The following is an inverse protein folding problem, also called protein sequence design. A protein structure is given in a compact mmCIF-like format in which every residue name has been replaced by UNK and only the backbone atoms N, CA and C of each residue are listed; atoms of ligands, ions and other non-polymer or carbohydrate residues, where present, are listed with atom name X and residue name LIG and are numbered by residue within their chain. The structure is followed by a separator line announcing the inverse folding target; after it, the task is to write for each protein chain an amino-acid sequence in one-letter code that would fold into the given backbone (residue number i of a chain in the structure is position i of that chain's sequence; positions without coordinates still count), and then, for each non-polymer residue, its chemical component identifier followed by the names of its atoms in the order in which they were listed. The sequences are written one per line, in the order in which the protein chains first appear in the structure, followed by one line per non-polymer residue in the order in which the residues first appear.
data_IF_748030348051
#
_entry.id   IF_748030348051
#
_cell.length_a   1.000
_cell.length_b   1.000
_cell.length_c   1.000
_cell.angle_alpha   90.00
_cell.angle_beta   90.00
_cell.angle_gamma   90.00
#
_symmetry.space_group_name_H-M   'P 1'
#
loop_
_entity.id
_entity.type
_entity.pdbx_description
1 polymer ?
#
# COMPACT_ATOMS: atom_id res chain seq x y z
N UNK A 1 -48.63 -6.59 -41.96
CA UNK A 1 -48.48 -6.84 -40.28
C UNK A 1 -47.24 -5.69 -40.04
N UNK A 2 -46.87 -4.87 -39.57
CA UNK A 2 -45.51 -4.26 -39.47
C UNK A 2 -45.42 -5.16 -37.64
N UNK A 3 -44.21 -5.09 -37.55
CA UNK A 3 -43.35 -5.76 -36.41
C UNK A 3 -42.85 -4.46 -35.99
N UNK A 4 -42.86 -3.99 -34.71
CA UNK A 4 -42.30 -2.75 -34.33
C UNK A 4 -41.55 -3.44 -33.29
N UNK A 5 -40.15 -2.19 -32.72
CA UNK A 5 -39.44 -2.57 -31.33
C UNK A 5 -38.83 -3.90 -31.38
N UNK A 6 -37.19 -3.89 -31.00
CA UNK A 6 -36.38 -2.39 -30.21
C UNK A 6 -35.04 -2.88 -30.08
N UNK A 7 -34.30 -1.67 -30.30
CA UNK A 7 -32.44 -1.82 -30.22
C UNK A 7 -32.58 -1.13 -28.80
N UNK A 8 -32.17 -1.91 -28.30
CA UNK A 8 -31.42 -1.92 -26.58
C UNK A 8 -30.12 -0.62 -26.86
N UNK A 9 -30.19 -0.03 -26.80
CA UNK A 9 -28.89 1.19 -25.96
C UNK A 9 -28.46 0.91 -24.91
N UNK A 10 -27.42 -0.26 -25.00
CA UNK A 10 -26.65 -0.16 -23.98
C UNK A 10 -25.75 0.95 -24.01
N UNK A 11 -26.04 1.41 -22.75
CA UNK A 11 -25.63 2.85 -22.52
C UNK A 11 -24.09 2.23 -22.18
N UNK A 12 -22.79 2.29 -22.81
CA UNK A 12 -21.63 1.87 -22.62
C UNK A 12 -21.37 3.16 -21.25
N UNK A 13 -21.35 3.07 -20.01
CA UNK A 13 -20.36 3.73 -19.17
C UNK A 13 -19.07 4.35 -19.40
N UNK A 14 -18.54 4.73 -20.45
CA UNK A 14 -17.40 5.28 -20.24
C UNK A 14 -16.69 5.83 -18.82
N UNK A 15 -16.60 4.87 -17.79
CA UNK A 15 -15.80 5.87 -16.56
C UNK A 15 -14.43 5.87 -16.90
N UNK A 16 -14.07 7.15 -17.16
CA UNK A 16 -13.07 8.13 -17.33
C UNK A 16 -11.59 7.23 -16.98
N UNK A 17 -11.01 5.51 -16.91
CA UNK A 17 -9.75 6.02 -16.50
C UNK A 17 -8.60 6.48 -17.28
N UNK A 18 -8.36 7.29 -16.14
CA UNK A 18 -7.20 7.98 -16.44
C UNK A 18 -5.78 7.01 -16.31
N UNK A 19 -5.43 6.58 -17.73
CA UNK A 19 -4.53 6.00 -17.40
C UNK A 19 -3.11 6.22 -17.14
N UNK A 20 -3.03 6.67 -15.73
CA UNK A 20 -2.20 7.08 -15.14
C UNK A 20 -1.10 5.88 -15.38
N UNK A 21 -0.08 6.74 -16.34
CA UNK A 21 1.40 5.43 -17.04
C UNK A 21 1.99 5.38 -15.53
N UNK A 22 2.00 4.49 -14.87
CA UNK A 22 3.26 4.14 -13.94
C UNK A 22 3.15 2.52 -13.60
N UNK A 23 4.13 1.96 -13.54
CA UNK A 23 3.64 0.16 -13.49
C UNK A 23 2.74 0.23 -12.56
N UNK A 24 1.84 -0.75 -13.68
CA UNK A 24 1.02 -1.22 -13.70
C UNK A 24 1.17 -2.15 -12.07
N UNK A 25 0.60 -1.34 -10.51
CA UNK A 25 0.77 -2.24 -9.42
C UNK A 25 0.03 -3.67 -9.75
N UNK A 26 0.53 -4.80 -9.20
CA UNK A 26 0.43 -6.05 -9.20
C UNK A 26 -0.67 -6.13 -8.57
N UNK A 27 -2.12 -6.29 -8.84
CA UNK A 27 -2.82 -6.53 -7.99
C UNK A 27 -3.86 -8.30 -7.97
N UNK A 28 -3.25 -8.60 -9.19
CA UNK A 28 -3.41 -9.92 -9.65
C UNK A 28 -2.97 -11.07 -9.75
N UNK A 29 -1.52 -10.63 -9.84
CA UNK A 29 -0.97 -11.86 -10.12
C UNK A 29 0.08 -12.24 -9.13
N UNK A 30 0.77 -13.55 -9.22
CA UNK A 30 1.33 -13.90 -7.82
C UNK A 30 2.62 -12.93 -7.92
N UNK A 31 3.17 -12.91 -6.52
CA UNK A 31 3.60 -11.71 -5.87
C UNK A 31 4.99 -12.56 -5.75
N UNK A 32 6.20 -12.39 -7.08
CA UNK A 32 7.46 -13.05 -7.36
C UNK A 32 8.56 -12.89 -5.94
N UNK A 33 8.02 -11.63 -4.80
CA UNK A 33 8.72 -11.29 -3.97
C UNK A 33 7.83 -12.21 -2.57
N UNK A 34 7.03 -12.37 -2.76
CA UNK A 34 6.31 -13.24 -1.88
C UNK A 34 6.74 -14.31 -1.92
N UNK A 35 6.64 -14.97 -3.15
CA UNK A 35 6.91 -16.44 -3.59
C UNK A 35 8.42 -16.77 -3.16
N UNK A 36 9.22 -15.45 -3.14
CA UNK A 36 10.76 -15.93 -2.68
C UNK A 36 10.84 -15.96 -1.08
N UNK A 37 10.73 -15.20 -0.52
CA UNK A 37 10.44 -14.78 0.79
C UNK A 37 9.86 -15.57 1.89
N UNK A 38 8.82 -16.50 1.37
CA UNK A 38 8.19 -17.89 1.67
C UNK A 38 9.04 -18.58 1.25
N UNK A 39 9.57 -19.12 0.59
CA UNK A 39 10.58 -20.48 -0.08
C UNK A 39 11.92 -20.16 1.28
N UNK A 40 11.84 -18.95 1.65
CA UNK A 40 12.99 -18.60 2.28
C UNK A 40 12.72 -18.74 3.80
N UNK A 41 11.72 -18.15 3.99
CA UNK A 41 11.44 -17.66 5.48
C UNK A 41 10.34 -18.29 6.05
N UNK A 42 9.73 -18.94 5.09
CA UNK A 42 8.40 -19.11 5.25
C UNK A 42 8.14 -20.44 6.44
N UNK A 43 8.40 -21.40 6.45
CA UNK A 43 8.58 -22.23 7.72
C UNK A 43 9.73 -21.81 8.84
N UNK A 44 9.97 -20.45 9.19
CA UNK A 44 10.91 -20.45 10.04
C UNK A 44 10.09 -20.58 11.45
N UNK A 45 10.42 -20.92 12.46
CA UNK A 45 10.00 -20.71 13.81
C UNK A 45 10.71 -19.73 14.74
N UNK A 46 9.83 -19.41 15.44
CA UNK A 46 10.66 -18.44 17.02
C UNK A 46 11.58 -19.20 17.77
N UNK A 47 12.85 -19.09 17.91
CA UNK A 47 13.28 -19.60 18.93
C UNK A 47 14.45 -18.59 19.57
N UNK A 48 15.48 -19.67 20.45
CA UNK A 48 16.06 -18.95 21.34
C UNK A 48 17.09 -18.12 20.82
N UNK A 49 17.46 -18.17 19.38
CA UNK A 49 18.61 -17.51 18.76
C UNK A 49 18.40 -16.15 18.63
N UNK A 50 18.35 -14.89 19.53
CA UNK A 50 18.45 -13.77 19.30
C UNK A 50 18.97 -13.31 17.86
N UNK A 51 19.71 -13.77 17.16
CA UNK A 51 20.47 -13.26 15.66
C UNK A 51 19.93 -13.87 14.87
N UNK A 52 19.23 -15.35 14.98
CA UNK A 52 18.42 -15.50 13.05
C UNK A 52 16.73 -14.83 13.57
N UNK A 53 16.43 -14.60 15.28
CA UNK A 53 14.98 -13.89 15.40
C UNK A 53 14.82 -12.37 14.88
N UNK A 54 16.28 -11.67 14.58
CA UNK A 54 16.47 -10.63 14.13
C UNK A 54 16.51 -10.22 12.89
N UNK A 55 17.37 -11.42 12.33
CA UNK A 55 17.61 -11.39 10.80
C UNK A 55 16.30 -11.96 9.89
N UNK A 56 15.27 -12.77 10.87
CA UNK A 56 14.05 -13.03 10.05
C UNK A 56 13.32 -11.64 9.89
N UNK A 57 13.47 -10.72 11.53
CA UNK A 57 12.35 -9.24 11.49
C UNK A 57 13.01 -8.36 10.25
N UNK A 58 14.33 -8.72 9.87
CA UNK A 58 15.34 -7.11 9.16
C UNK A 58 14.79 -8.17 7.43
N UNK A 59 14.98 -9.13 7.52
CA UNK A 59 14.79 -9.62 5.85
C UNK A 59 13.31 -9.88 5.69
N UNK A 60 11.92 -9.97 6.61
CA UNK A 60 10.33 -10.37 6.37
C UNK A 60 10.27 -8.08 6.25
N UNK A 61 11.02 -7.66 6.87
CA UNK A 61 10.57 -5.74 6.62
C UNK A 61 11.24 -5.33 5.55
N UNK A 62 11.95 -5.83 5.40
CA UNK A 62 12.68 -5.92 3.67
C UNK A 62 11.83 -5.89 2.69
N UNK A 63 10.99 -7.30 2.32
CA UNK A 63 10.80 -7.65 1.59
C UNK A 63 8.96 -7.42 1.72
N UNK A 64 8.57 -6.57 2.60
CA UNK A 64 7.06 -5.97 2.92
C UNK A 64 7.35 -4.33 1.94
N UNK A 65 8.95 -3.82 2.65
CA UNK A 65 8.96 -2.83 2.01
C UNK A 65 9.30 -2.97 0.57
N UNK A 66 10.02 -3.97 0.05
CA UNK A 66 10.09 -3.58 -1.49
C UNK A 66 8.77 -3.78 -2.31
N UNK A 67 7.99 -4.99 -1.66
CA UNK A 67 6.59 -4.83 -2.43
C UNK A 67 5.92 -3.76 -1.99
N UNK A 68 5.39 -3.05 -1.18
CA UNK A 68 5.45 -1.73 -1.35
C UNK A 68 6.21 -0.24 -2.23
N UNK A 69 7.19 -0.65 -2.27
CA UNK A 69 7.96 -0.13 -3.82
C UNK A 69 7.44 0.11 -4.60
N UNK A 70 7.20 -1.75 -5.52
CA UNK A 70 6.95 -1.76 -6.58
C UNK A 70 5.76 -1.89 -6.70
N UNK A 71 4.40 -1.67 -6.08
CA UNK A 71 3.25 -1.56 -5.87
C UNK A 71 2.70 -3.23 -5.92
N UNK A 72 3.26 -4.03 -5.51
CA UNK A 72 2.87 -5.62 -5.01
C UNK A 72 1.73 -5.46 -4.59
N UNK A 73 0.42 -5.22 -4.49
CA UNK A 73 -0.43 -4.99 -4.18
C UNK A 73 -0.54 -6.47 -3.40
N UNK A 74 -0.98 -7.83 -4.46
CA UNK A 74 -0.76 -8.88 -4.09
C UNK A 74 -0.46 -9.39 -3.00
N UNK A 75 0.92 -9.14 -3.24
CA UNK A 75 2.32 -9.61 -3.15
C UNK A 75 1.95 -9.30 -0.86
N UNK A 76 1.68 -8.03 -0.91
CA UNK A 76 1.10 -7.33 0.56
C UNK A 76 -0.25 -8.26 1.22
N UNK A 77 -0.92 -8.43 0.23
CA UNK A 77 -2.20 -9.68 0.51
C UNK A 77 -1.62 -10.64 0.67
N UNK A 78 -1.26 -11.30 0.17
CA UNK A 78 -0.41 -12.98 0.37
C UNK A 78 0.75 -12.97 1.49
N UNK A 79 1.27 -11.84 1.93
CA UNK A 79 1.74 -11.42 3.44
C UNK A 79 0.84 -11.17 4.32
N UNK A 80 0.06 -10.21 4.27
CA UNK A 80 -0.87 -10.57 5.55
C UNK A 80 -2.04 -11.48 5.85
N UNK A 81 -2.26 -12.61 4.63
CA UNK A 81 -2.89 -13.36 4.77
C UNK A 81 -1.91 -14.51 5.77
N UNK A 82 -0.58 -14.71 5.25
CA UNK A 82 0.32 -15.71 5.78
C UNK A 82 0.27 -15.30 7.22
N UNK A 83 1.46 -14.35 7.40
CA UNK A 83 1.68 -13.78 9.10
C UNK A 83 0.53 -13.05 10.12
N UNK A 84 -0.52 -12.74 9.03
CA UNK A 84 -1.79 -11.88 9.70
C UNK A 84 -1.00 -10.50 10.64
N UNK A 85 -1.91 -9.74 10.98
CA UNK A 85 -2.06 -8.43 11.25
C UNK A 85 -0.79 -8.30 12.24
N UNK A 86 -0.93 -9.14 13.66
CA UNK A 86 -0.74 -8.49 14.77
C UNK A 86 0.92 -8.41 14.27
N UNK A 87 1.63 -9.96 13.40
CA UNK A 87 2.93 -9.85 13.07
C UNK A 87 3.21 -8.92 12.16
N UNK A 88 3.15 -8.65 11.41
CA UNK A 88 2.88 -7.43 10.40
C UNK A 88 3.38 -5.82 11.39
N UNK A 89 2.58 -5.69 12.11
CA UNK A 89 2.67 -4.58 13.39
C UNK A 89 3.53 -4.79 14.31
N UNK A 90 4.17 -6.07 14.89
CA UNK A 90 5.53 -6.45 15.10
C UNK A 90 6.47 -5.88 14.54
N UNK A 91 6.60 -6.29 13.47
CA UNK A 91 7.75 -5.74 12.42
C UNK A 91 7.91 -4.31 12.30
N UNK A 92 7.01 -3.62 12.23
CA UNK A 92 6.88 -2.74 12.31
C UNK A 92 7.50 -1.55 13.40
N UNK A 93 6.83 -2.11 14.49
CA UNK A 93 8.00 -1.75 16.13
C UNK A 93 8.87 -2.02 16.48
N UNK A 94 9.62 -2.80 15.37
CA UNK A 94 10.79 -3.14 15.00
C UNK A 94 11.74 -2.32 14.25
N UNK A 95 11.15 -1.95 13.02
CA UNK A 95 11.92 -1.26 11.95
C UNK A 95 10.87 0.04 11.35
N UNK A 96 10.17 0.54 12.24
CA UNK A 96 9.54 1.75 11.72
C UNK A 96 8.34 1.33 11.28
N UNK A 97 7.39 2.88 10.98
CA UNK A 97 6.27 2.67 10.86
C UNK A 97 6.19 2.84 9.22
N UNK A 98 5.67 1.82 8.28
CA UNK A 98 5.32 2.08 6.94
C UNK A 98 4.42 3.08 6.09
N UNK A 99 3.24 3.78 7.06
CA UNK A 99 2.79 4.55 6.04
C UNK A 99 4.14 5.94 6.29
N UNK A 100 4.53 5.99 7.54
CA UNK A 100 5.61 6.56 7.41
C UNK A 100 6.79 6.55 6.45
N UNK A 101 6.81 5.67 5.93
CA UNK A 101 8.30 5.49 4.71
C UNK A 101 7.40 4.99 3.36
N UNK A 102 6.04 4.89 3.52
CA UNK A 102 5.21 5.31 2.15
C UNK A 102 5.23 6.85 1.67
N UNK A 103 5.15 7.59 2.44
CA UNK A 103 4.53 9.09 2.61
C UNK A 103 6.23 9.89 2.41
N UNK A 104 7.06 9.12 2.55
CA UNK A 104 8.24 10.14 2.62
C UNK A 104 9.06 9.57 0.82
N UNK A 105 9.24 8.64 0.79
CA UNK A 105 10.00 7.99 -0.13
C UNK A 105 9.44 7.15 -1.43
N UNK A 106 8.61 6.63 -1.37
CA UNK A 106 7.39 5.80 -1.64
C UNK A 106 6.18 6.05 -2.64
N UNK A 107 6.11 7.23 -2.86
CA UNK A 107 4.90 7.76 -2.66
C UNK A 107 3.39 6.93 -3.80
N UNK A 108 2.91 5.59 -2.73
CA UNK A 108 1.52 5.30 -3.47
C UNK A 108 0.27 5.48 -3.29
N UNK A 109 -0.99 5.98 -3.69
CA UNK A 109 -2.36 5.98 -3.09
C UNK A 109 -2.73 4.80 -2.70
N UNK A 110 -2.53 3.61 -3.43
CA UNK A 110 -2.69 1.92 -3.61
C UNK A 110 -2.47 1.78 -2.60
N UNK A 111 -0.98 1.66 -2.06
CA UNK A 111 -0.60 1.19 -0.88
C UNK A 111 -0.36 1.68 0.75
N UNK A 112 -1.04 3.40 0.46
CA UNK A 112 -1.36 3.93 1.54
C UNK A 112 -3.29 2.96 1.88
N UNK A 113 -3.70 3.36 0.52
CA UNK A 113 -5.27 2.64 0.66
C UNK A 113 -5.05 1.44 2.05
N UNK A 114 -4.57 0.53 1.14
CA UNK A 114 -4.10 -0.57 1.51
C UNK A 114 -3.98 -0.90 3.08
N UNK A 115 -2.69 0.23 3.18
CA UNK A 115 -2.26 -0.54 5.05
C UNK A 115 -3.14 0.59 5.61
N UNK A 116 -4.36 1.25 5.67
CA UNK A 116 -5.26 1.73 6.34
C UNK A 116 -6.54 1.08 6.17
N UNK A 117 -6.64 -0.06 5.05
CA UNK A 117 -8.16 -0.67 5.25
C UNK A 117 -8.10 -1.95 6.22
N UNK A 118 -6.71 -2.36 6.10
CA UNK A 118 -5.72 -3.40 6.67
C UNK A 118 -5.74 -3.00 8.24
N UNK A 119 -5.80 -2.13 8.70
CA UNK A 119 -5.49 -0.96 9.89
C UNK A 119 -4.05 -1.52 10.54
N UNK A 120 -3.21 -1.47 9.16
CA UNK A 120 -1.34 -2.20 9.38
C UNK A 120 -0.93 -0.81 9.75
N UNK A 121 -0.97 -0.14 10.72
CA UNK A 121 -0.92 1.05 11.07
C UNK A 121 -0.27 0.73 12.85
N UNK A 122 0.63 1.39 13.58
CA UNK A 122 1.12 1.62 14.65
C UNK A 122 -0.02 2.12 15.49
N UNK A 123 -0.33 1.88 16.27
CA UNK A 123 -1.78 2.00 17.34
C UNK A 123 -0.95 3.28 18.29
N UNK A 124 -0.32 3.79 17.85
CA UNK A 124 0.09 4.63 19.48
C UNK A 124 -0.50 6.50 19.26
N UNK A 125 -1.02 6.42 18.33
CA UNK A 125 -0.97 7.97 18.19
C UNK A 125 -2.47 8.28 17.01
N UNK A 126 -2.30 10.20 17.80
CA UNK A 126 -3.32 11.35 16.63
C UNK A 126 -2.72 10.59 15.63
N UNK A 127 -2.93 9.64 14.63
CA UNK A 127 -1.75 9.63 13.49
C UNK A 127 -2.51 10.48 12.45
N UNK A 128 -4.14 10.53 11.90
CA UNK A 128 -4.28 11.28 11.06
C UNK A 128 -4.33 12.44 10.66
N UNK A 129 -3.94 12.88 11.85
CA UNK A 129 -3.51 14.73 12.06
C UNK A 129 -2.04 14.57 11.66
N UNK A 130 -0.81 13.49 12.28
CA UNK A 130 0.50 13.80 12.23
C UNK A 130 0.59 13.50 10.26
N UNK A 131 -0.14 12.13 9.62
CA UNK A 131 -0.35 11.76 8.13
C UNK A 131 -0.45 12.97 7.32
N UNK A 132 -1.65 13.40 7.60
CA UNK A 132 -2.09 14.64 7.18
C UNK A 132 -1.11 15.89 6.77
N UNK A 133 -0.84 16.38 7.67
CA UNK A 133 0.58 17.15 8.14
C UNK A 133 1.82 16.99 7.23
N UNK A 134 2.14 15.37 7.25
CA UNK A 134 3.82 15.07 6.69
C UNK A 134 2.89 15.05 4.99
N UNK A 135 1.56 14.80 4.44
CA UNK A 135 1.34 14.71 3.49
C UNK A 135 1.33 15.85 2.81
N UNK A 136 0.81 17.13 3.93
CA UNK A 136 0.66 17.86 3.02
C UNK A 136 2.07 19.02 3.00
N UNK A 137 3.17 18.69 4.24
CA UNK A 137 4.13 19.04 3.70
C UNK A 137 5.42 18.79 2.26
N UNK A 138 4.59 17.66 2.23
CA UNK A 138 5.37 16.79 1.07
C UNK A 138 4.90 17.43 -0.30
N UNK A 139 3.50 17.73 0.10
CA UNK A 139 2.50 18.02 -1.32
C UNK A 139 3.50 19.46 -1.85
N UNK A 140 3.85 20.16 -0.53
CA UNK A 140 4.31 21.35 -1.08
C UNK A 140 6.00 21.43 -1.42
N UNK A 141 6.39 20.29 -0.67
CA UNK A 141 8.22 20.13 -1.43
C UNK A 141 7.77 20.24 -3.11
N UNK A 142 6.94 18.61 -3.39
CA UNK A 142 6.94 18.31 -4.44
C UNK A 142 6.03 19.45 -5.26
N UNK A 143 5.41 20.25 -5.38
CA UNK A 143 5.09 21.29 -5.74
C UNK A 143 6.01 22.67 -6.12
N UNK A 144 6.93 22.87 -5.02
CA UNK A 144 8.32 23.48 -5.48
C UNK A 144 9.27 23.16 -6.27
N UNK A 145 9.29 21.90 -6.62
CA UNK A 145 10.29 21.35 -7.88
C UNK A 145 8.89 20.79 -8.84
N UNK A 146 7.92 21.12 -9.01
CA UNK A 146 7.10 20.69 -10.30
C UNK A 146 7.38 19.35 -10.48
N UNK A 147 7.07 18.34 -9.60
CA UNK A 147 7.20 16.87 -10.02
C UNK A 147 5.49 16.37 -10.04
N UNK A 148 5.18 16.82 -11.26
CA UNK A 148 3.42 16.89 -11.58
C UNK A 148 2.83 15.69 -10.98
N UNK A 149 3.67 13.87 -11.24
CA UNK A 149 3.29 12.79 -10.73
C UNK A 149 3.05 12.78 -9.27
N UNK A 150 4.04 13.08 -8.40
CA UNK A 150 4.05 13.27 -6.99
C UNK A 150 3.16 14.14 -6.13
N UNK A 151 2.79 15.21 -7.38
CA UNK A 151 1.80 15.97 -6.70
C UNK A 151 0.12 14.89 -7.10
N UNK A 152 0.05 14.97 -7.87
CA UNK A 152 -0.94 14.26 -8.23
C UNK A 152 -1.42 12.90 -6.99
N UNK A 153 0.03 12.01 -6.55
CA UNK A 153 -0.41 10.92 -5.60
C UNK A 153 -0.43 11.49 -4.28
N UNK A 154 0.19 12.95 -3.94
CA UNK A 154 -0.16 13.38 -2.04
C UNK A 154 -1.58 14.10 -2.40
N UNK A 155 -1.74 14.28 -3.42
CA UNK A 155 -3.44 15.17 -3.48
C UNK A 155 -4.57 13.92 -3.26
N UNK A 156 -3.76 12.82 -3.95
CA UNK A 156 -5.22 11.45 -4.10
C UNK A 156 -4.78 11.01 -2.49
N UNK A 157 -3.46 10.80 -1.90
CA UNK A 157 -3.56 10.73 -0.36
C UNK A 157 -4.27 11.13 0.23
N UNK A 158 -4.37 12.88 0.70
CA UNK A 158 -4.82 13.51 1.38
C UNK A 158 -6.27 13.48 1.13
N UNK A 159 -6.94 12.96 0.22
CA UNK A 159 -8.18 12.32 0.12
C UNK A 159 -8.67 11.13 0.68
N UNK A 160 -7.83 10.14 0.42
CA UNK A 160 -8.07 9.00 1.04
C UNK A 160 -7.59 9.01 2.76
N UNK A 161 -6.47 9.98 3.46
CA UNK A 161 -6.64 10.20 4.72
C UNK A 161 -7.49 11.22 5.30
N UNK A 162 -8.51 11.79 4.55
CA UNK A 162 -9.58 12.13 5.13
C UNK A 162 -10.41 11.66 5.10
N UNK A 163 -10.90 11.05 4.13
CA UNK A 163 -12.13 9.62 4.30
C UNK A 163 -11.71 8.66 5.62
N UNK A 164 -10.44 8.47 5.52
CA UNK A 164 -10.14 7.06 6.64
C UNK A 164 -10.47 8.12 8.02
N UNK A 165 -10.03 9.38 8.59
CA UNK A 165 -10.21 10.03 9.76
C UNK A 165 -11.68 10.67 9.86
N UNK A 166 -12.75 10.00 9.45
CA UNK A 166 -14.23 10.09 9.70
C UNK A 166 -15.00 8.81 9.70
N UNK A 167 -14.01 7.59 9.82
CA UNK A 167 -14.28 6.27 10.01
C UNK A 167 -14.46 6.30 11.31
#
# INVERSE_FOLDING_TARGET
MKKIVTYSMALIFLVGISVYANSLCNINDKSSLFQQWKLDWGEYEWGDNAQINQYYIVETNGVVKDMMQTCDIMGLKQMLNYLGKNEIITLQNAEGSYLDNILQENINPLVVSFLLENELILKELHLTIKYKQLANQKLQEVKAKGDSKAIANYEKILEILKEYSVK
#
